data_IF_244111063920
#
_entry.id   IF_244111063920
#
_cell.length_a   1.000
_cell.length_b   1.000
_cell.length_c   1.000
_cell.angle_alpha   90.00
_cell.angle_beta   90.00
_cell.angle_gamma   90.00
#
_symmetry.space_group_name_H-M   'P 1'
#
loop_
_entity.id
_entity.type
_entity.pdbx_description
1 polymer ?
#
# COMPACT_ATOMS: atom_id res chain seq x y z
N UNK A 1 6.70 -4.85 -37.66
CA UNK A 1 7.63 -3.75 -36.70
C UNK A 1 6.40 -3.28 -36.00
N UNK A 2 6.40 -3.42 -34.62
CA UNK A 2 5.32 -2.85 -34.24
C UNK A 2 5.44 -1.04 -33.71
N UNK A 3 4.37 -1.08 -32.31
CA UNK A 3 4.87 0.29 -31.75
C UNK A 3 6.34 0.28 -31.16
N UNK A 4 6.35 2.00 -31.85
CA UNK A 4 7.90 2.58 -31.68
C UNK A 4 7.74 3.84 -31.08
N UNK A 5 9.15 3.99 -30.18
CA UNK A 5 8.98 4.84 -29.48
C UNK A 5 9.99 6.22 -29.74
N UNK A 6 10.41 5.74 -31.00
CA UNK A 6 11.27 7.68 -31.65
C UNK A 6 10.29 8.23 -31.84
N UNK A 7 11.34 9.52 -32.06
CA UNK A 7 10.24 11.13 -31.26
C UNK A 7 10.30 11.86 -32.86
N UNK A 8 10.47 10.96 -33.98
CA UNK A 8 10.89 11.53 -35.19
C UNK A 8 9.39 11.93 -36.00
N UNK A 9 8.05 10.76 -35.55
CA UNK A 9 7.01 10.90 -36.13
C UNK A 9 6.70 12.09 -35.66
N UNK A 10 6.65 12.82 -34.56
CA UNK A 10 6.30 13.72 -33.70
C UNK A 10 6.84 15.15 -34.31
N UNK A 11 6.36 16.21 -34.54
CA UNK A 11 6.03 17.49 -35.20
C UNK A 11 7.17 18.11 -34.28
N UNK A 12 7.64 19.09 -34.99
CA UNK A 12 8.87 20.10 -34.73
C UNK A 12 8.17 20.88 -33.35
N UNK A 13 8.25 22.27 -32.46
CA UNK A 13 8.15 22.72 -31.87
C UNK A 13 7.79 23.77 -31.98
N UNK A 14 7.95 24.15 -33.61
CA UNK A 14 7.56 24.84 -34.74
C UNK A 14 5.91 24.73 -35.17
N UNK A 15 6.30 23.53 -34.93
CA UNK A 15 4.22 22.75 -35.34
C UNK A 15 5.23 22.72 -37.05
N UNK A 16 6.15 22.52 -37.45
CA UNK A 16 6.24 21.83 -38.60
C UNK A 16 6.56 20.46 -38.62
N UNK A 17 5.81 19.71 -39.80
CA UNK A 17 6.11 18.19 -39.78
C UNK A 17 7.42 17.36 -40.53
N UNK A 18 7.83 16.71 -39.66
CA UNK A 18 9.16 15.84 -40.27
C UNK A 18 9.08 14.98 -41.15
N UNK A 19 10.08 14.89 -41.80
CA UNK A 19 10.19 13.69 -43.00
C UNK A 19 11.45 12.49 -42.13
N UNK A 20 10.38 11.45 -42.20
CA UNK A 20 11.58 10.36 -41.66
C UNK A 20 12.40 10.14 -42.67
N UNK A 21 13.82 10.13 -42.04
CA UNK A 21 14.91 10.11 -43.03
C UNK A 21 15.71 8.30 -42.52
N UNK A 22 15.16 7.77 -41.44
CA UNK A 22 15.15 5.90 -42.00
C UNK A 22 14.25 5.47 -41.95
N UNK A 23 14.18 3.96 -41.99
CA UNK A 23 13.18 3.14 -41.16
C UNK A 23 13.61 2.48 -39.79
N UNK A 24 12.35 2.25 -39.11
CA UNK A 24 12.04 1.96 -37.76
C UNK A 24 13.24 1.00 -37.29
N UNK A 25 13.66 1.22 -36.47
CA UNK A 25 14.79 0.50 -35.56
C UNK A 25 14.45 -0.29 -34.29
N UNK A 26 15.43 -1.65 -34.31
CA UNK A 26 15.16 -2.49 -33.34
C UNK A 26 15.19 -2.23 -31.69
N UNK A 27 15.90 -0.99 -31.41
CA UNK A 27 16.16 -0.54 -30.00
C UNK A 27 14.95 0.72 -30.13
N UNK A 28 13.96 0.94 -30.82
CA UNK A 28 13.19 1.76 -30.48
C UNK A 28 11.96 1.41 -30.36
N UNK A 29 11.91 -0.32 -30.13
CA UNK A 29 10.74 -0.63 -30.34
C UNK A 29 9.65 -0.53 -28.71
N UNK A 30 8.62 -0.28 -28.77
CA UNK A 30 7.50 -0.31 -27.65
C UNK A 30 6.91 -1.52 -27.60
N UNK A 31 6.93 -2.32 -26.45
CA UNK A 31 5.58 -3.39 -25.96
C UNK A 31 4.26 -2.70 -25.66
N UNK A 32 3.60 -3.43 -25.85
CA UNK A 32 2.18 -3.35 -24.94
C UNK A 32 1.70 -3.24 -23.54
N UNK A 33 1.22 -2.26 -23.14
CA UNK A 33 1.31 -2.52 -21.69
C UNK A 33 0.58 -3.84 -20.90
N UNK A 34 1.25 -4.11 -19.72
CA UNK A 34 1.28 -5.47 -19.60
C UNK A 34 -0.75 -5.11 -18.58
N UNK A 35 -1.50 -5.70 -19.00
CA UNK A 35 -2.64 -5.64 -18.37
C UNK A 35 -2.66 -6.39 -16.97
N UNK A 36 -2.07 -6.07 -15.62
CA UNK A 36 -2.09 -6.41 -14.69
C UNK A 36 -3.44 -6.26 -13.74
N UNK A 37 -4.20 -7.29 -13.44
CA UNK A 37 -5.16 -7.72 -12.72
C UNK A 37 -4.57 -8.41 -11.34
N UNK A 38 -6.03 -7.94 -10.32
CA UNK A 38 -5.48 -8.31 -9.20
C UNK A 38 -6.33 -10.00 -9.07
N UNK A 39 -5.02 -10.92 -8.71
CA UNK A 39 -5.51 -12.48 -8.79
C UNK A 39 -6.20 -12.50 -7.12
N UNK A 40 -7.01 -13.17 -6.75
CA UNK A 40 -7.18 -13.19 -5.28
C UNK A 40 -6.02 -13.85 -4.53
N UNK A 41 -5.33 -13.18 -3.51
CA UNK A 41 -4.29 -13.16 -2.62
C UNK A 41 -4.96 -12.76 -1.48
N UNK A 42 -5.35 -13.56 -0.74
CA UNK A 42 -5.60 -12.97 0.92
C UNK A 42 -4.00 -12.66 1.52
N UNK A 43 -3.68 -11.60 2.43
CA UNK A 43 -2.71 -11.78 2.96
C UNK A 43 -3.45 -10.29 4.20
N UNK A 44 -3.53 -10.95 4.94
CA UNK A 44 -3.46 -10.07 6.79
C UNK A 44 -2.76 -10.44 7.62
N UNK A 45 -0.91 -10.12 7.51
CA UNK A 45 -0.23 -10.03 8.02
C UNK A 45 0.04 -8.72 9.03
N UNK A 46 -0.08 -8.13 8.30
CA UNK A 46 0.27 -6.26 9.18
C UNK A 46 -0.35 -6.58 10.70
N UNK A 47 -1.52 -6.78 10.86
CA UNK A 47 -1.92 -6.76 12.03
C UNK A 47 -1.46 -7.71 13.32
N UNK A 48 -1.27 -9.17 12.98
CA UNK A 48 -0.39 -9.82 13.93
C UNK A 48 1.07 -9.60 14.27
N UNK A 49 1.62 -8.67 13.43
CA UNK A 49 3.14 -8.40 13.90
C UNK A 49 3.16 -7.09 14.79
N UNK A 50 1.72 -6.07 14.89
CA UNK A 50 1.63 -4.99 15.66
C UNK A 50 1.43 -5.65 17.00
N UNK A 51 0.74 -6.48 16.86
CA UNK A 51 0.04 -7.38 18.09
C UNK A 51 1.06 -7.54 18.86
N UNK A 52 2.14 -8.35 18.21
CA UNK A 52 3.44 -8.74 18.72
C UNK A 52 4.18 -8.18 19.78
N UNK A 53 4.16 -6.58 18.91
CA UNK A 53 5.42 -6.08 19.41
C UNK A 53 4.96 -5.12 20.65
N UNK A 54 3.44 -4.57 20.92
CA UNK A 54 3.14 -4.07 21.81
C UNK A 54 2.79 -4.93 22.70
N UNK A 55 2.20 -6.05 22.06
CA UNK A 55 1.30 -6.83 23.27
C UNK A 55 -0.09 -5.84 23.97
N UNK A 56 -1.00 -5.15 22.45
CA UNK A 56 -1.78 -4.65 22.77
C UNK A 56 -2.83 -4.90 21.80
N UNK A 57 -4.42 -5.61 21.88
CA UNK A 57 -4.88 -5.88 20.92
C UNK A 57 -5.46 -4.47 20.06
N UNK A 58 -5.44 -5.09 18.80
CA UNK A 58 -5.74 -3.57 17.86
C UNK A 58 -7.13 -4.29 17.13
N UNK A 59 -7.75 -3.23 16.50
CA UNK A 59 -8.94 -3.60 15.46
C UNK A 59 -10.59 -4.10 16.26
N UNK A 60 -10.28 -4.69 17.57
CA UNK A 60 -11.08 -5.45 18.03
C UNK A 60 -12.51 -4.46 18.08
N UNK A 61 -13.75 -4.57 17.46
CA UNK A 61 -14.49 -4.02 18.06
C UNK A 61 -15.05 -3.66 19.69
N UNK A 62 -14.96 -2.56 19.91
CA UNK A 62 -15.45 -2.28 21.75
C UNK A 62 -16.43 -3.12 22.15
N UNK A 63 -16.21 -4.38 22.89
CA UNK A 63 -17.05 -5.40 23.61
C UNK A 63 -16.68 -6.74 22.84
N UNK A 64 -16.22 -6.93 21.65
CA UNK A 64 -16.00 -8.30 21.28
C UNK A 64 -15.05 -9.30 22.40
N UNK A 65 -15.24 -10.08 22.03
CA UNK A 65 -14.39 -11.09 23.30
C UNK A 65 -13.50 -11.54 22.35
N UNK A 66 -11.74 -11.25 22.50
CA UNK A 66 -10.50 -11.91 21.78
C UNK A 66 -11.31 -13.22 21.86
N UNK A 67 -10.65 -13.98 20.34
CA UNK A 67 -10.22 -15.30 20.95
C UNK A 67 -9.17 -15.83 21.55
N UNK A 68 -9.38 -17.34 22.20
CA UNK A 68 -8.71 -17.74 23.27
C UNK A 68 -6.95 -17.47 22.82
N UNK A 69 -6.73 -18.06 21.58
CA UNK A 69 -5.33 -17.73 21.17
C UNK A 69 -5.05 -16.15 21.20
N UNK A 70 -5.78 -15.13 20.77
CA UNK A 70 -5.40 -13.57 21.35
C UNK A 70 -5.10 -13.13 22.38
N UNK A 71 -5.73 -13.40 23.57
CA UNK A 71 -5.95 -13.88 24.86
C UNK A 71 -4.64 -14.45 24.82
N UNK A 72 -4.14 -15.85 24.80
CA UNK A 72 -2.66 -16.04 25.76
C UNK A 72 -1.85 -15.97 25.01
N UNK A 73 -1.56 -14.99 24.17
CA UNK A 73 -0.37 -14.52 23.30
C UNK A 73 0.04 -13.29 24.15
N UNK A 74 -0.94 -12.21 24.07
CA UNK A 74 -1.32 -11.24 25.19
C UNK A 74 -0.98 -11.45 26.81
N UNK A 75 -1.37 -12.41 26.88
CA UNK A 75 -1.54 -12.59 28.83
C UNK A 75 0.16 -13.25 28.77
N UNK A 76 0.84 -13.94 27.82
CA UNK A 76 1.57 -14.95 28.34
C UNK A 76 2.78 -14.25 29.47
N UNK A 77 3.14 -14.99 30.52
CA UNK A 77 3.44 -14.88 31.73
C UNK A 77 4.90 -14.44 31.02
N UNK A 78 5.64 -13.47 31.66
CA UNK A 78 6.96 -12.82 31.18
C UNK A 78 8.29 -12.68 32.34
N UNK A 79 9.04 -12.87 32.43
CA UNK A 79 10.43 -12.16 33.25
C UNK A 79 9.85 -10.61 33.79
N UNK A 80 10.53 -10.30 34.81
CA UNK A 80 10.34 -8.87 35.42
C UNK A 80 10.90 -7.74 34.62
N UNK A 81 12.48 -8.27 33.72
CA UNK A 81 13.13 -7.72 32.81
C UNK A 81 12.69 -7.17 31.40
N UNK A 82 11.53 -8.53 31.02
CA UNK A 82 10.62 -8.07 29.50
C UNK A 82 9.73 -7.64 29.75
N UNK A 83 8.67 -7.28 31.11
CA UNK A 83 7.44 -6.52 30.91
C UNK A 83 7.72 -5.14 31.10
N UNK A 84 9.06 -4.73 32.31
CA UNK A 84 9.36 -3.32 31.97
C UNK A 84 9.77 -2.90 30.40
N UNK A 85 10.29 -3.67 29.50
CA UNK A 85 10.75 -3.31 28.23
C UNK A 85 9.30 -2.72 27.57
N UNK A 86 8.13 -3.81 27.49
CA UNK A 86 6.75 -3.62 26.77
C UNK A 86 5.80 -2.69 27.43
N UNK A 87 6.11 -2.28 28.72
CA UNK A 87 5.50 -1.05 29.57
C UNK A 87 6.28 -0.19 28.98
N UNK A 88 7.64 -0.15 28.88
CA UNK A 88 8.19 1.14 28.19
C UNK A 88 7.40 1.74 26.36
N UNK A 89 7.32 0.53 25.66
CA UNK A 89 6.86 0.57 23.92
C UNK A 89 5.90 0.96 24.51
N UNK A 90 4.21 0.50 25.20
CA UNK A 90 3.27 1.13 25.16
C UNK A 90 3.23 2.21 25.38
N UNK A 91 3.85 2.86 26.47
CA UNK A 91 3.84 4.25 26.02
C UNK A 91 3.92 5.51 24.62
N UNK A 92 4.58 5.01 24.16
CA UNK A 92 4.37 4.93 22.51
C UNK A 92 4.00 4.80 21.77
N UNK A 93 3.04 3.84 22.08
CA UNK A 93 2.21 2.85 21.27
C UNK A 93 0.32 3.98 20.68
N UNK A 94 0.73 4.81 20.39
CA UNK A 94 -0.16 6.01 19.73
C UNK A 94 -0.60 6.18 18.76
N UNK A 95 -1.59 5.51 18.32
CA UNK A 95 -1.88 5.16 17.06
C UNK A 95 -2.95 6.76 16.72
N UNK A 96 -2.89 6.98 15.44
CA UNK A 96 -3.94 7.99 15.15
C UNK A 96 -5.09 7.34 14.97
N UNK A 97 -6.40 8.01 14.86
CA UNK A 97 -7.83 7.51 15.37
C UNK A 97 -8.32 7.08 13.89
N UNK A 98 -7.58 7.63 12.53
CA UNK A 98 -8.22 7.46 10.86
C UNK A 98 -7.86 5.79 11.16
N UNK A 99 -6.46 5.60 11.39
CA UNK A 99 -5.70 4.33 11.27
C UNK A 99 -6.50 2.72 12.12
N UNK A 100 -7.17 3.94 13.40
CA UNK A 100 -7.97 2.81 14.57
C UNK A 100 -9.23 2.32 13.39
N UNK A 101 -10.22 3.18 13.33
CA UNK A 101 -10.85 3.05 12.10
C UNK A 101 -11.14 1.82 10.91
N UNK A 102 -9.56 1.72 10.29
CA UNK A 102 -9.35 1.35 9.13
C UNK A 102 -8.97 -0.10 9.79
N UNK A 103 -8.53 -0.37 11.08
CA UNK A 103 -7.87 -1.65 11.65
C UNK A 103 -9.49 -1.90 11.77
N UNK A 104 -10.47 -1.55 12.17
CA UNK A 104 -11.44 -1.89 12.94
C UNK A 104 -12.76 -2.34 11.56
N UNK A 105 -12.50 -1.97 10.12
CA UNK A 105 -12.55 -2.47 9.29
C UNK A 105 -11.91 -3.71 8.58
N UNK A 106 -10.91 -4.02 9.00
CA UNK A 106 -9.98 -4.46 8.56
C UNK A 106 -8.98 -4.70 7.39
N UNK A 107 -9.39 -3.06 6.51
CA UNK A 107 -8.90 -3.13 5.56
C UNK A 107 -8.07 -1.81 5.35
N UNK A 108 -6.88 -1.58 5.45
CA UNK A 108 -5.75 -0.48 5.12
C UNK A 108 -5.40 0.40 3.75
N UNK A 109 -6.02 1.55 3.77
CA UNK A 109 -5.52 2.04 2.55
C UNK A 109 -3.93 2.75 2.29
N UNK A 110 -3.60 1.50 1.28
CA UNK A 110 -2.01 1.59 0.26
C UNK A 110 -1.68 2.56 -0.77
N UNK A 111 -0.57 3.01 -0.91
CA UNK A 111 0.00 3.33 -2.20
C UNK A 111 1.02 2.54 -2.68
N UNK A 112 0.30 1.77 -3.96
CA UNK A 112 1.65 1.71 -4.73
C UNK A 112 2.86 2.09 -4.96
N UNK A 113 4.14 1.73 -4.35
CA UNK A 113 5.19 2.58 -4.90
C UNK A 113 5.92 1.96 -6.05
N UNK A 114 5.49 0.45 -6.65
CA UNK A 114 6.81 0.28 -7.48
C UNK A 114 6.14 0.04 -8.89
N UNK A 115 6.63 -0.10 -9.70
CA UNK A 115 5.61 -0.36 -10.94
C UNK A 115 5.60 -1.83 -11.26
N UNK A 116 4.47 -2.44 -10.89
CA UNK A 116 4.71 -4.32 -11.46
C UNK A 116 4.58 -4.44 -12.69
N UNK A 117 4.12 -3.75 -13.69
CA UNK A 117 4.53 -4.18 -15.40
C UNK A 117 5.55 -4.00 -15.89
N UNK A 118 6.78 -3.96 -14.86
CA UNK A 118 8.07 -4.14 -15.05
C UNK A 118 8.78 -4.93 -14.24
N UNK A 119 8.69 -4.73 -12.92
CA UNK A 119 9.30 -5.15 -11.99
C UNK A 119 9.03 -6.74 -11.22
N UNK A 120 7.39 -6.86 -11.79
CA UNK A 120 6.61 -8.28 -11.58
C UNK A 120 6.17 -7.96 -10.19
N UNK A 121 6.17 -6.83 -9.28
CA UNK A 121 6.21 -6.91 -7.93
C UNK A 121 5.40 -5.96 -7.79
N UNK A 122 4.38 -6.12 -6.80
CA UNK A 122 3.44 -4.91 -6.29
C UNK A 122 3.83 -4.16 -4.81
N UNK A 123 5.10 -3.72 -4.38
CA UNK A 123 4.87 -2.83 -3.20
C UNK A 123 4.68 -2.11 -2.98
N UNK A 124 4.29 -2.10 -1.46
CA UNK A 124 3.37 -0.83 -1.28
C UNK A 124 3.59 -0.22 0.56
N UNK A 125 3.45 0.83 0.61
CA UNK A 125 3.41 1.80 1.63
C UNK A 125 1.99 2.10 2.34
N UNK A 126 1.96 1.69 3.47
CA UNK A 126 0.37 2.54 4.27
C UNK A 126 0.41 3.69 4.53
N UNK A 127 -1.07 4.23 3.94
CA UNK A 127 -1.10 5.68 3.66
C UNK A 127 -1.25 6.28 5.53
N UNK A 128 -0.83 7.43 5.85
CA UNK A 128 -1.05 7.60 7.35
C UNK A 128 -1.08 9.56 6.95
N UNK A 129 -1.31 9.48 8.60
CA UNK A 129 -1.63 11.24 8.66
C UNK A 129 -2.33 12.11 7.15
N UNK A 130 -2.03 13.30 7.29
CA UNK A 130 -2.21 13.75 5.83
C UNK A 130 -2.71 13.48 4.64
N UNK A 131 -1.86 12.33 4.67
CA UNK A 131 -2.04 11.52 3.15
C UNK A 131 -3.31 10.87 3.09
N UNK A 132 -3.61 9.80 4.28
CA UNK A 132 -4.85 9.10 4.16
C UNK A 132 -6.36 10.55 3.61
N UNK A 133 -6.39 11.49 4.88
CA UNK A 133 -7.06 12.07 5.27
C UNK A 133 -7.61 13.07 3.73
N UNK A 134 -6.33 13.32 2.91
CA UNK A 134 -6.57 13.83 1.29
C UNK A 134 -6.96 13.03 0.00
N UNK A 135 -6.34 11.48 0.59
CA UNK A 135 -7.35 10.53 -0.41
C UNK A 135 -8.35 10.12 -0.15
N UNK A 136 -9.11 10.26 1.29
CA UNK A 136 -10.30 10.08 1.77
C UNK A 136 -11.15 10.96 1.25
N UNK A 137 -10.69 12.13 1.14
CA UNK A 137 -11.93 13.71 0.49
C UNK A 137 -12.15 13.39 -0.76
N UNK A 138 -11.00 12.83 -1.25
CA UNK A 138 -11.05 12.35 -2.54
C UNK A 138 -11.79 11.25 -3.35
N UNK A 139 -11.84 10.27 -2.43
CA UNK A 139 -12.57 8.76 -2.74
C UNK A 139 -14.03 9.56 -2.54
N UNK A 140 -14.51 10.55 -1.59
CA UNK A 140 -15.50 10.34 -1.13
C UNK A 140 -16.27 11.66 -2.07
N UNK A 141 -15.65 12.54 -2.64
CA UNK A 141 -16.11 13.43 -3.49
C UNK A 141 -16.56 12.99 -4.86
N UNK A 142 -15.56 11.32 -5.12
CA UNK A 142 -16.21 10.63 -6.45
C UNK A 142 -17.23 9.65 -6.54
N UNK A 143 -17.33 9.22 -4.95
CA UNK A 143 -18.28 8.51 -4.89
C UNK A 143 -19.63 9.36 -4.61
N UNK A 144 -20.08 10.55 -4.04
CA UNK A 144 -20.64 11.27 -4.02
C UNK A 144 -21.47 11.75 -5.32
N UNK A 145 -20.95 11.68 -6.28
CA UNK A 145 -21.13 12.25 -7.87
C UNK A 145 -21.77 11.01 -8.39
#
# INVERSE_FOLDING_TARGET
MGISRDNWHKRHKTGGKRKPYHKKQKYELGHPLPALRLAPATYTQSVCREESRYALPLGCKKGAKLTPEEEEILNKRRSKKIQKKYDEMKKKAKISSLLEEQFQQGQLLACIASRPGQCGHADSYVLEGKEVEFYLRKIKAWKGK
#
